data_IF_876765042457
#
_entry.id   IF_876765042457
#
_cell.length_a   1.000
_cell.length_b   1.000
_cell.length_c   1.000
_cell.angle_alpha   90.00
_cell.angle_beta   90.00
_cell.angle_gamma   90.00
#
_symmetry.space_group_name_H-M   'P 1'
#
loop_
_entity.id
_entity.type
_entity.pdbx_description
1 polymer ?
#
# COMPACT_ATOMS: atom_id res chain seq x y z
N UNK A 1 -6.44 -7.53 18.02
CA UNK A 1 -5.46 -8.47 18.25
C UNK A 1 -4.30 -8.27 18.29
N UNK A 2 -3.57 -7.15 17.45
CA UNK A 2 -2.20 -6.65 17.72
C UNK A 2 -1.97 -6.13 18.85
N UNK A 3 -2.90 -5.72 19.73
CA UNK A 3 -2.53 -5.01 21.16
C UNK A 3 -2.62 -6.07 22.07
N UNK A 4 -2.79 -7.81 21.91
CA UNK A 4 -3.09 -8.48 22.49
C UNK A 4 -1.21 -9.26 22.33
N UNK A 5 -1.10 -10.12 20.97
CA UNK A 5 0.30 -10.75 20.48
C UNK A 5 1.06 -9.99 20.60
N UNK A 6 1.46 -8.44 20.43
CA UNK A 6 2.41 -7.65 20.50
C UNK A 6 2.77 -8.05 22.13
N UNK A 7 2.60 -7.74 22.99
CA UNK A 7 3.02 -8.59 24.28
C UNK A 7 3.77 -9.43 24.69
N UNK A 8 3.63 -10.88 24.19
CA UNK A 8 4.50 -12.24 24.45
C UNK A 8 4.74 -12.31 23.07
N UNK A 9 5.11 -12.17 21.70
CA UNK A 9 4.95 -12.55 20.69
C UNK A 9 5.45 -11.54 19.35
N UNK A 10 6.79 -11.81 18.84
CA UNK A 10 7.24 -10.89 17.72
C UNK A 10 5.99 -11.48 16.06
N UNK A 11 5.55 -10.44 15.96
CA UNK A 11 4.25 -10.59 14.89
C UNK A 11 4.89 -9.92 13.82
N UNK A 12 4.57 -10.75 12.29
CA UNK A 12 5.05 -10.08 11.21
C UNK A 12 3.79 -9.93 10.55
N UNK A 13 3.35 -9.12 9.98
CA UNK A 13 2.32 -8.33 9.53
C UNK A 13 2.39 -9.03 7.63
N UNK A 14 1.92 -9.82 7.24
CA UNK A 14 2.13 -9.77 5.58
C UNK A 14 1.20 -9.27 5.35
N UNK A 15 1.17 -8.53 4.05
CA UNK A 15 0.02 -7.47 3.21
C UNK A 15 0.49 -7.69 1.90
N UNK A 16 -0.61 -8.31 1.42
CA UNK A 16 -0.47 -9.01 -0.26
C UNK A 16 -1.25 -7.36 -0.88
N UNK A 17 -0.33 -7.16 -2.26
CA UNK A 17 -0.59 -6.02 -3.14
C UNK A 17 -0.56 -6.13 -4.19
N UNK A 18 -1.89 -6.38 -5.13
CA UNK A 18 -1.96 -7.26 -6.27
C UNK A 18 -0.49 -6.08 -7.49
N UNK A 19 0.90 -6.31 -7.53
CA UNK A 19 1.65 -5.28 -8.66
C UNK A 19 1.07 -5.61 -9.95
N UNK A 20 0.84 -6.77 -11.03
CA UNK A 20 -0.04 -6.87 -12.01
C UNK A 20 -1.26 -7.79 -11.77
N UNK A 21 -3.04 -7.27 -11.98
CA UNK A 21 -3.78 -7.87 -11.69
C UNK A 21 -4.34 -8.43 -13.45
N UNK A 22 -4.94 -9.66 -13.22
CA UNK A 22 -5.18 -9.88 -14.34
C UNK A 22 -6.68 -10.14 -14.19
N UNK A 23 -7.81 -9.75 -14.69
CA UNK A 23 -9.27 -10.16 -14.81
C UNK A 23 -9.72 -10.85 -15.82
N UNK A 24 -10.74 -11.64 -15.18
CA UNK A 24 -11.20 -12.82 -16.23
C UNK A 24 -13.24 -12.77 -15.23
N UNK A 25 -13.79 -13.20 -16.14
CA UNK A 25 -14.87 -13.28 -15.83
C UNK A 25 -15.07 -14.86 -15.75
N UNK A 26 -16.36 -14.92 -15.25
CA UNK A 26 -17.06 -16.43 -14.99
C UNK A 26 -18.64 -16.51 -14.90
N UNK A 27 -19.21 -17.13 -15.84
CA UNK A 27 -20.55 -17.13 -16.29
C UNK A 27 -20.50 -18.36 -14.79
N UNK A 28 -21.83 -17.51 -14.23
CA UNK A 28 -22.62 -17.94 -13.17
C UNK A 28 -23.57 -19.59 -13.37
N UNK A 29 -23.92 -19.65 -14.61
CA UNK A 29 -24.58 -20.46 -15.17
C UNK A 29 -23.81 -22.00 -15.38
N UNK A 30 -22.58 -21.70 -15.95
CA UNK A 30 -22.02 -23.00 -16.79
C UNK A 30 -20.10 -22.48 -16.13
N UNK A 31 -19.76 -21.95 -15.58
CA UNK A 31 -19.10 -22.05 -14.56
C UNK A 31 -17.69 -21.50 -15.92
N UNK A 32 -17.61 -21.23 -17.36
CA UNK A 32 -16.60 -20.68 -18.58
C UNK A 32 -16.50 -19.38 -18.24
N UNK A 33 -15.20 -19.34 -17.92
CA UNK A 33 -13.99 -18.27 -18.50
C UNK A 33 -13.74 -17.65 -19.46
N UNK A 34 -14.41 -16.13 -19.20
CA UNK A 34 -14.35 -15.27 -20.27
C UNK A 34 -12.93 -14.06 -20.28
N UNK A 35 -12.36 -13.50 -21.50
CA UNK A 35 -12.21 -12.27 -21.57
C UNK A 35 -11.13 -11.76 -20.84
N UNK A 36 -9.90 -12.48 -20.30
CA UNK A 36 -9.02 -12.37 -19.78
C UNK A 36 -8.15 -11.06 -20.06
N UNK A 37 -8.64 -9.61 -19.20
CA UNK A 37 -7.34 -8.73 -19.40
C UNK A 37 -6.46 -8.28 -18.21
N UNK A 38 -5.67 -7.58 -18.48
CA UNK A 38 -4.90 -6.75 -17.53
C UNK A 38 -5.31 -5.53 -17.15
N UNK A 39 -5.43 -5.20 -15.88
CA UNK A 39 -5.81 -4.02 -15.49
C UNK A 39 -4.73 -3.04 -15.38
N UNK A 40 -5.42 -1.82 -16.01
CA UNK A 40 -4.59 -0.78 -15.87
C UNK A 40 -3.84 -0.17 -14.40
N UNK A 41 -4.34 -0.45 -13.75
CA UNK A 41 -4.01 -0.09 -12.57
C UNK A 41 -3.10 -0.85 -11.52
N UNK A 42 -1.96 -0.48 -11.52
CA UNK A 42 -0.41 -1.19 -10.94
C UNK A 42 -0.58 -0.41 -9.79
N UNK A 43 -0.40 -1.35 -8.23
CA UNK A 43 -0.67 -1.23 -6.97
C UNK A 43 1.37 -0.88 -6.72
N UNK A 44 1.85 0.01 -6.02
CA UNK A 44 2.89 0.15 -5.45
C UNK A 44 3.10 -0.14 -3.60
N UNK A 45 4.20 0.15 -3.06
CA UNK A 45 4.25 -0.10 -1.47
C UNK A 45 3.44 0.81 -0.88
N UNK A 46 3.39 1.89 -1.62
CA UNK A 46 2.42 3.30 -0.89
C UNK A 46 1.47 3.21 -0.75
N UNK A 47 0.19 1.92 -1.64
CA UNK A 47 -1.02 1.94 -1.58
C UNK A 47 -1.30 0.97 -0.51
N UNK A 48 -0.14 0.23 0.54
CA UNK A 48 -0.36 -0.30 1.53
C UNK A 48 -0.89 0.56 3.30
N UNK A 49 -0.16 1.98 3.04
CA UNK A 49 0.05 3.01 3.57
C UNK A 49 -1.76 3.78 3.94
N UNK A 50 -2.69 3.47 3.61
CA UNK A 50 -3.84 3.67 3.81
C UNK A 50 -4.36 2.51 4.88
N UNK A 51 -3.87 1.30 4.70
CA UNK A 51 -3.87 0.48 6.22
C UNK A 51 -3.17 0.02 7.23
N UNK A 52 -2.01 0.35 6.92
CA UNK A 52 -1.54 0.83 7.90
C UNK A 52 -1.49 2.27 8.35
N UNK A 53 -2.10 3.15 8.20
CA UNK A 53 -2.16 4.24 8.86
C UNK A 53 -3.39 3.94 10.10
N UNK A 54 -4.16 2.69 9.66
CA UNK A 54 -4.90 2.40 10.74
C UNK A 54 -4.49 1.77 12.05
N UNK A 55 -3.24 1.07 12.10
CA UNK A 55 -1.92 0.45 12.88
C UNK A 55 -0.94 1.02 13.02
N UNK A 56 -1.16 2.16 12.73
CA UNK A 56 0.40 3.27 13.14
C UNK A 56 0.59 3.24 14.62
N UNK A 57 -0.19 3.33 15.78
CA UNK A 57 -0.01 3.40 17.14
C UNK A 57 1.09 2.27 17.43
N UNK A 58 0.95 1.07 16.46
CA UNK A 58 2.02 0.18 16.86
C UNK A 58 3.12 0.01 16.09
N UNK A 59 3.16 0.37 14.90
CA UNK A 59 4.38 0.80 13.89
C UNK A 59 5.55 1.17 14.71
N UNK A 60 5.84 1.63 16.02
CA UNK A 60 7.12 1.91 16.75
C UNK A 60 7.57 0.64 17.50
N UNK A 61 6.44 -0.41 17.57
CA UNK A 61 6.40 -1.48 18.50
C UNK A 61 8.23 -2.78 17.67
N UNK A 62 8.77 -2.80 18.61
CA UNK A 62 10.33 -3.38 18.13
C UNK A 62 9.67 -5.34 17.79
N UNK A 63 8.47 -5.47 18.35
CA UNK A 63 7.98 -6.67 17.99
C UNK A 63 6.97 -6.71 16.89
N UNK A 64 6.99 -5.64 15.97
CA UNK A 64 6.48 -5.76 15.14
C UNK A 64 6.91 -5.52 13.70
N UNK A 65 6.92 -6.58 12.43
CA UNK A 65 7.57 -6.49 11.63
C UNK A 65 6.29 -6.58 10.46
N UNK A 66 6.65 -5.97 8.86
CA UNK A 66 6.01 -5.57 8.34
C UNK A 66 6.50 -6.22 7.17
N UNK A 67 6.02 -7.19 5.82
CA UNK A 67 5.76 -7.53 4.72
C UNK A 67 5.18 -6.86 3.72
N UNK A 68 5.04 -6.06 2.75
CA UNK A 68 4.17 -5.97 1.55
C UNK A 68 4.92 -6.97 0.44
N UNK A 69 4.14 -7.62 0.45
CA UNK A 69 4.50 -8.60 -0.80
C UNK A 69 3.68 -7.78 -2.01
N UNK A 70 4.23 -7.93 -3.16
CA UNK A 70 3.96 -7.11 -4.54
C UNK A 70 3.58 -8.82 -5.34
N UNK A 71 2.59 -8.69 -5.81
CA UNK A 71 2.87 -10.19 -6.67
C UNK A 71 1.75 -9.75 -7.58
N UNK A 72 1.71 -10.86 -8.59
CA UNK A 72 1.00 -10.77 -9.78
C UNK A 72 -0.37 -11.45 -9.49
N UNK A 73 -1.51 -11.43 -9.93
CA UNK A 73 -2.71 -11.65 -9.31
C UNK A 73 -3.90 -11.90 -10.56
N UNK A 74 -4.23 -12.96 -10.81
CA UNK A 74 -6.29 -13.37 -11.29
C UNK A 74 -7.17 -13.14 -10.80
N UNK A 75 -7.72 -12.41 -10.89
CA UNK A 75 -8.85 -12.15 -10.20
C UNK A 75 -10.02 -12.42 -11.13
N UNK A 76 -10.58 -13.37 -10.65
CA UNK A 76 -12.23 -13.95 -10.98
C UNK A 76 -13.35 -13.55 -10.92
N UNK A 77 -14.47 -12.79 -11.45
CA UNK A 77 -15.39 -11.97 -11.17
C UNK A 77 -16.70 -12.51 -11.82
N UNK A 78 -17.68 -13.25 -11.08
CA UNK A 78 -18.69 -13.87 -11.33
C UNK A 78 -19.83 -12.71 -12.19
N UNK A 79 -19.88 -13.07 -13.39
CA UNK A 79 -21.52 -11.90 -14.38
C UNK A 79 -23.08 -12.43 -13.47
N UNK A 80 -22.91 -12.44 -12.49
CA UNK A 80 -24.15 -12.27 -11.91
C UNK A 80 -25.43 -10.98 -11.46
N UNK A 81 -24.62 -10.12 -12.64
CA UNK A 81 -25.66 -9.31 -12.90
C UNK A 81 -25.83 -7.63 -12.40
N UNK A 82 -25.22 -7.95 -10.94
CA UNK A 82 -24.46 -6.70 -9.87
C UNK A 82 -23.30 -6.67 -9.82
N UNK A 83 -23.02 -5.36 -9.32
CA UNK A 83 -21.87 -4.47 -9.32
C UNK A 83 -22.27 -3.55 -8.45
N UNK A 84 -21.03 -2.59 -7.26
CA UNK A 84 -21.04 -1.98 -7.02
C UNK A 84 -21.05 -0.06 -7.59
N UNK A 85 -20.09 -0.31 -8.45
CA UNK A 85 -20.04 0.70 -9.80
C UNK A 85 -21.00 0.71 -10.78
N UNK A 86 -22.00 -0.46 -10.70
CA UNK A 86 -22.96 -0.86 -11.58
C UNK A 86 -22.38 -0.91 -13.18
N UNK A 87 -20.89 -0.97 -13.34
CA UNK A 87 -20.58 -1.50 -14.21
C UNK A 87 -20.12 -2.94 -14.76
N UNK A 88 -20.63 -3.71 -15.57
CA UNK A 88 -20.59 -4.42 -16.43
C UNK A 88 -21.00 -5.99 -15.05
N UNK A 89 -22.12 -5.82 -13.98
CA UNK A 89 -22.69 -6.23 -13.73
C UNK A 89 -21.97 -7.65 -13.41
N UNK A 90 -20.98 -7.59 -12.52
CA UNK A 90 -19.90 -8.75 -12.06
C UNK A 90 -19.48 -8.55 -10.31
N UNK A 91 -19.65 -9.33 -9.62
CA UNK A 91 -19.39 -9.43 -8.01
C UNK A 91 -17.75 -9.96 -8.29
N UNK A 92 -16.89 -9.88 -7.14
CA UNK A 92 -16.05 -10.21 -7.28
C UNK A 92 -15.83 -11.70 -6.68
N UNK A 93 -15.04 -13.46 -7.70
CA UNK A 93 -15.64 -14.55 -6.97
C UNK A 93 -14.17 -14.62 -6.63
N UNK A 94 -13.27 -14.68 -7.06
CA UNK A 94 -11.64 -15.06 -6.41
C UNK A 94 -10.51 -14.29 -6.82
N UNK A 95 -9.52 -14.88 -6.01
CA UNK A 95 -8.14 -14.15 -6.36
C UNK A 95 -7.44 -14.82 -6.37
N UNK A 96 -6.44 -15.54 -7.24
CA UNK A 96 -5.40 -16.20 -7.08
C UNK A 96 -4.17 -15.96 -7.42
N UNK A 97 -3.42 -15.45 -6.38
CA UNK A 97 -1.55 -15.11 -6.73
C UNK A 97 -1.31 -15.93 -7.27
N UNK A 98 -0.37 -15.33 -8.38
CA UNK A 98 0.47 -16.34 -9.38
C UNK A 98 1.90 -16.30 -9.62
N UNK A 99 2.51 -15.40 -8.91
CA UNK A 99 3.54 -14.85 -8.80
C UNK A 99 4.33 -13.72 -7.66
N UNK A 100 5.13 -13.62 -6.96
CA UNK A 100 5.70 -12.87 -6.03
C UNK A 100 6.64 -12.61 -7.03
N UNK A 101 6.49 -10.77 -7.34
CA UNK A 101 7.25 -9.83 -7.96
C UNK A 101 8.56 -9.44 -6.92
N UNK A 102 8.16 -8.74 -5.65
CA UNK A 102 9.03 -8.35 -4.41
C UNK A 102 8.39 -8.51 -3.26
N UNK A 103 9.45 -8.41 -2.03
CA UNK A 103 9.56 -8.40 -0.72
C UNK A 103 9.59 -6.93 -0.78
N UNK A 104 8.82 -6.02 0.05
CA UNK A 104 9.59 -5.00 0.56
C UNK A 104 9.35 -5.32 2.56
N UNK A 105 10.31 -4.88 2.88
CA UNK A 105 10.47 -5.77 4.57
C UNK A 105 10.20 -4.56 5.34
N UNK A 106 9.87 -4.24 6.51
CA UNK A 106 10.00 -3.05 7.69
C UNK A 106 10.11 -3.92 8.96
N UNK A 107 11.52 -4.67 9.28
CA UNK A 107 11.34 -5.07 10.91
C UNK A 107 11.97 -4.22 11.71
N UNK A 108 12.84 -2.54 11.10
CA UNK A 108 13.01 -1.61 12.03
C UNK A 108 12.43 -0.48 11.60
N UNK A 109 12.42 0.75 12.11
CA UNK A 109 11.99 2.41 11.83
C UNK A 109 13.07 2.61 11.11
N UNK A 110 14.23 2.05 11.21
CA UNK A 110 15.26 2.75 9.64
C UNK A 110 14.70 2.42 8.33
N UNK A 111 14.34 1.02 8.18
CA UNK A 111 13.40 0.87 7.04
C UNK A 111 12.72 1.66 6.69
N UNK A 112 11.81 2.10 7.04
CA UNK A 112 11.00 2.89 6.21
C UNK A 112 11.48 4.13 5.70
N UNK A 113 13.22 3.92 5.67
CA UNK A 113 13.48 4.82 4.90
C UNK A 113 13.98 4.35 3.19
N UNK A 114 13.53 3.30 2.84
CA UNK A 114 13.46 2.96 1.86
C UNK A 114 12.47 3.48 0.49
N UNK A 115 11.53 4.19 1.34
CA UNK A 115 10.39 5.06 1.12
C UNK A 115 10.33 6.06 0.44
N UNK A 116 11.47 6.73 0.89
CA UNK A 116 12.02 8.28 0.95
C UNK A 116 12.60 8.34 -0.82
N UNK A 117 12.03 8.70 -1.93
CA UNK A 117 12.60 9.34 -3.23
C UNK A 117 14.14 9.67 -2.58
N UNK A 118 14.98 9.45 -3.92
CA UNK A 118 16.47 9.72 -3.66
C UNK A 118 16.21 11.20 -4.39
N UNK A 119 15.93 11.81 -5.10
CA UNK A 119 15.53 12.68 -5.77
C UNK A 119 14.61 14.07 -4.89
N UNK A 120 14.58 13.69 -3.69
CA UNK A 120 13.04 14.88 -3.13
C UNK A 120 14.19 15.95 -2.60
N UNK A 121 13.66 17.02 -2.61
CA UNK A 121 14.54 18.05 -2.34
C UNK A 121 14.82 18.77 -1.01
N UNK A 122 15.70 18.92 -0.04
CA UNK A 122 16.08 19.07 1.31
C UNK A 122 13.97 19.81 1.61
N UNK A 123 13.81 20.65 1.38
CA UNK A 123 12.69 21.05 1.90
C UNK A 123 11.31 20.55 0.95
N UNK A 124 10.73 19.72 1.38
CA UNK A 124 8.88 19.55 0.45
C UNK A 124 7.74 19.28 0.95
N UNK A 125 6.91 19.39 -0.02
CA UNK A 125 5.36 19.16 0.36
C UNK A 125 4.79 17.53 0.06
N UNK A 126 3.78 17.35 0.68
CA UNK A 126 3.19 16.48 -0.39
C UNK A 126 2.93 16.32 -1.92
N UNK A 127 3.61 17.14 -2.50
CA UNK A 127 3.07 16.87 -3.77
C UNK A 127 3.97 16.68 -4.50
N UNK A 128 5.56 17.24 -3.72
CA UNK A 128 6.96 17.10 -4.36
C UNK A 128 7.22 15.76 -4.35
N UNK A 129 6.69 15.40 -2.60
CA UNK A 129 6.42 13.88 -2.77
C UNK A 129 5.93 12.72 -3.73
N UNK A 130 4.63 13.59 -4.00
CA UNK A 130 3.72 12.32 -4.93
C UNK A 130 4.83 12.27 -5.88
N UNK A 131 5.18 13.74 -6.15
CA UNK A 131 5.56 13.10 -7.68
C UNK A 131 6.99 13.01 -7.70
N UNK A 132 8.02 13.14 -7.19
CA UNK A 132 9.45 11.67 -6.77
C UNK A 132 8.79 10.31 -6.49
N UNK A 133 8.17 10.01 -6.02
CA UNK A 133 7.52 8.65 -5.57
C UNK A 133 6.47 8.24 -7.15
N UNK A 134 6.21 8.96 -7.56
CA UNK A 134 5.39 8.41 -9.11
C UNK A 134 3.91 8.13 -8.24
N UNK A 135 3.31 8.48 -7.38
CA UNK A 135 2.00 7.79 -6.62
C UNK A 135 1.01 8.83 -6.34
N UNK A 136 -0.49 8.99 -6.29
CA UNK A 136 -0.90 9.83 -6.02
C UNK A 136 -1.01 10.70 -4.67
N UNK A 137 -1.54 12.19 -4.58
CA UNK A 137 -1.43 12.92 -3.40
C UNK A 137 -2.20 12.23 -2.32
N UNK A 138 -2.64 11.47 -2.25
CA UNK A 138 -3.45 11.05 -1.20
C UNK A 138 -2.53 9.89 -0.64
N UNK A 139 -1.96 9.02 -1.78
CA UNK A 139 -1.17 8.03 -1.10
C UNK A 139 -0.26 8.30 -0.08
N UNK A 140 0.75 9.60 -0.47
CA UNK A 140 1.35 10.23 -0.51
C UNK A 140 1.00 11.30 0.82
N UNK A 141 0.07 11.80 1.32
CA UNK A 141 -0.55 11.92 2.53
C UNK A 141 -0.46 11.05 3.62
N UNK A 142 -0.67 9.52 3.40
CA UNK A 142 -0.97 8.96 4.29
C UNK A 142 0.70 8.17 4.39
N UNK A 143 1.42 8.05 3.83
CA UNK A 143 2.80 7.70 3.73
C UNK A 143 3.57 8.84 4.40
N UNK A 144 3.47 9.74 4.23
CA UNK A 144 4.24 10.71 4.89
C UNK A 144 3.65 10.90 6.53
N UNK A 145 2.32 11.02 6.99
CA UNK A 145 1.80 10.70 7.91
C UNK A 145 2.59 9.75 8.92
N UNK A 146 2.74 8.47 8.54
CA UNK A 146 3.18 7.28 8.88
C UNK A 146 5.12 8.15 9.13
N UNK A 147 5.80 7.80 7.98
CA UNK A 147 7.51 8.29 8.12
C UNK A 147 6.80 9.58 9.40
N UNK A 148 6.77 10.87 9.12
CA UNK A 148 6.72 12.00 10.13
C UNK A 148 6.17 11.18 11.66
N UNK A 149 5.29 9.84 11.94
CA UNK A 149 4.99 9.63 12.89
C UNK A 149 6.04 8.53 13.63
N UNK A 150 6.99 8.27 12.90
CA UNK A 150 8.26 6.91 12.72
C UNK A 150 9.32 7.97 13.08
N UNK A 151 9.43 9.32 12.50
CA UNK A 151 10.32 9.92 12.97
C UNK A 151 11.35 10.27 11.88
N UNK A 152 11.05 9.50 10.44
CA UNK A 152 11.91 9.87 9.42
C UNK A 152 11.83 10.81 8.62
N UNK A 153 10.67 11.24 8.50
CA UNK A 153 11.02 12.70 8.21
C UNK A 153 9.65 13.63 9.05
N UNK A 154 10.42 14.79 9.77
CA UNK A 154 9.96 16.28 10.29
C UNK A 154 9.29 17.24 9.13
N UNK A 155 8.00 18.11 10.38
CA UNK A 155 7.39 19.20 10.05
C UNK A 155 8.19 20.36 10.44
N UNK A 156 8.76 20.76 9.17
CA UNK A 156 9.17 22.00 9.43
C UNK A 156 8.49 23.31 9.27
N UNK A 157 7.49 23.22 8.61
CA UNK A 157 6.59 24.50 8.43
C UNK A 157 5.44 24.46 7.33
N UNK A 158 4.80 25.28 7.22
CA UNK A 158 3.74 25.40 6.28
C UNK A 158 3.58 26.49 4.95
N UNK A 159 3.67 25.87 3.85
CA UNK A 159 3.41 26.83 2.63
C UNK A 159 1.71 26.37 2.30
N UNK A 160 1.24 27.77 2.32
CA UNK A 160 -0.44 27.54 2.01
C UNK A 160 -1.16 26.71 2.79
N UNK A 161 -1.80 26.19 2.37
CA UNK A 161 -2.50 24.85 3.17
C UNK A 161 -1.68 23.85 3.29
N UNK A 162 -0.49 23.70 2.55
CA UNK A 162 0.42 22.24 2.95
C UNK A 162 1.37 22.29 4.11
N UNK A 163 1.75 21.28 4.62
CA UNK A 163 2.64 20.72 5.46
C UNK A 163 4.14 20.92 4.61
N UNK A 164 5.41 21.17 5.15
CA UNK A 164 6.44 21.71 4.47
C UNK A 164 7.71 20.07 5.18
N UNK A 165 8.08 19.30 4.75
CA UNK A 165 8.80 18.08 5.43
C UNK A 165 10.40 18.55 5.04
N UNK A 166 11.33 17.64 6.00
CA UNK A 166 12.54 17.64 5.81
C UNK A 166 12.71 16.23 6.62
N UNK A 167 13.84 15.36 6.00
CA UNK A 167 14.27 14.32 5.94
C UNK A 167 14.84 14.19 7.33
N UNK A 168 14.77 12.94 8.10
CA UNK A 168 15.65 13.43 9.44
C UNK A 168 17.40 12.77 8.98
N UNK A 169 17.87 13.84 9.68
CA UNK A 169 19.37 13.39 9.24
C UNK A 169 20.16 12.18 10.20
N UNK A 170 19.59 12.08 11.16
CA UNK A 170 19.23 11.06 12.19
C UNK A 170 19.40 9.19 12.11
N UNK A 171 18.99 8.61 10.49
CA UNK A 171 19.10 7.63 10.73
C UNK A 171 20.25 7.34 9.80
#
# INVERSE_FOLDING_TARGET
KLSVFLQDYHVTVVYPLPFNKWLSWVNPDNGEVQGRRKSPRHFTEYDAFYELYKIKSYLKNPNLSINLVLMDMEEYKLLNGWSYDKKRGSTRYDRVPVGIRRIVKFDRIEDYMQLVPADLKEDFTVKDFAMAAGVSVEASRYTLNILNYLEIVKRTGRVKNGYVYNVTEEF
#
